data_IF_269976048006
#
_entry.id   IF_269976048006
#
_cell.length_a   1.000
_cell.length_b   1.000
_cell.length_c   1.000
_cell.angle_alpha   90.00
_cell.angle_beta   90.00
_cell.angle_gamma   90.00
#
_symmetry.space_group_name_H-M   'P 1'
#
loop_
_entity.id
_entity.type
_entity.pdbx_description
1 polymer ?
#
# COMPACT_ATOMS: atom_id res chain seq x y z
N UNK A 1 -17.77 -0.51 -3.92
CA UNK A 1 -17.79 -1.50 -4.73
C UNK A 1 -16.56 -1.46 -5.81
N UNK A 2 -15.79 -2.11 -6.09
CA UNK A 2 -14.41 -2.02 -6.81
C UNK A 2 -15.17 -2.06 -8.42
N UNK A 3 -14.92 -0.86 -9.72
CA UNK A 3 -15.32 -1.04 -10.56
C UNK A 3 -15.10 -2.24 -11.47
N UNK A 4 -15.81 -2.49 -12.10
CA UNK A 4 -15.69 -3.83 -13.20
C UNK A 4 -14.70 -3.89 -13.85
N UNK A 5 -14.21 -2.87 -14.62
CA UNK A 5 -12.63 -2.91 -15.38
C UNK A 5 -11.90 -3.79 -14.48
N UNK A 6 -11.61 -3.47 -13.37
CA UNK A 6 -10.28 -4.05 -12.43
C UNK A 6 -10.46 -5.30 -12.16
N UNK A 7 -11.77 -5.74 -12.57
CA UNK A 7 -12.22 -7.28 -11.66
C UNK A 7 -10.53 -8.34 -12.30
N UNK A 8 -10.68 -8.41 -13.36
CA UNK A 8 -9.03 -9.62 -13.84
C UNK A 8 -7.96 -8.76 -13.09
N UNK A 9 -8.11 -7.43 -12.66
CA UNK A 9 -6.58 -7.59 -11.90
C UNK A 9 -6.00 -7.79 -10.66
N UNK A 10 -7.11 -8.20 -10.01
CA UNK A 10 -7.21 -8.68 -8.52
C UNK A 10 -7.28 -9.87 -8.35
N UNK A 11 -6.43 -10.67 -8.78
CA UNK A 11 -6.30 -12.17 -8.48
C UNK A 11 -4.65 -11.78 -7.32
N UNK A 12 -4.38 -12.98 -6.51
CA UNK A 12 -3.70 -12.85 -5.50
C UNK A 12 -2.35 -12.67 -5.89
N UNK A 13 -1.84 -13.50 -7.02
CA UNK A 13 -0.61 -13.70 -7.66
C UNK A 13 -0.34 -12.21 -8.53
N UNK A 14 -1.13 -11.37 -9.32
CA UNK A 14 -1.37 -10.24 -9.76
C UNK A 14 -0.43 -9.18 -8.26
N UNK A 15 -1.36 -9.28 -7.62
CA UNK A 15 -1.49 -8.37 -6.68
C UNK A 15 0.31 -7.88 -6.15
N UNK A 16 0.79 -9.80 -5.14
CA UNK A 16 1.51 -10.35 -4.76
C UNK A 16 3.03 -9.48 -5.77
N UNK A 17 2.94 -9.78 -6.96
CA UNK A 17 3.75 -9.62 -7.88
C UNK A 17 4.02 -7.62 -7.78
N UNK A 18 2.43 -7.38 -8.21
CA UNK A 18 2.75 -5.81 -7.74
C UNK A 18 3.58 -5.15 -6.71
N UNK A 19 3.10 -5.76 -5.14
CA UNK A 19 3.51 -5.30 -4.17
C UNK A 19 5.30 -5.96 -4.19
N UNK A 20 5.91 -6.69 -4.86
CA UNK A 20 7.38 -7.12 -4.95
C UNK A 20 7.90 -6.04 -5.26
N UNK A 21 7.62 -5.47 -6.78
CA UNK A 21 7.96 -4.80 -7.81
C UNK A 21 7.53 -3.44 -7.65
N UNK A 22 7.16 -2.75 -6.26
CA UNK A 22 6.50 -1.44 -5.69
C UNK A 22 8.20 -0.58 -4.97
N UNK A 23 8.47 -1.61 -4.21
CA UNK A 23 9.11 -2.26 -3.23
C UNK A 23 10.76 -2.35 -3.56
N UNK A 24 11.09 -2.74 -4.95
CA UNK A 24 12.28 -3.37 -5.58
C UNK A 24 12.69 -2.46 -6.29
N UNK A 25 13.69 -1.63 -6.36
CA UNK A 25 14.86 -1.18 -6.96
C UNK A 25 15.23 -1.20 -8.38
N UNK A 26 14.67 -3.09 -8.95
CA UNK A 26 14.95 -3.25 -9.73
C UNK A 26 14.76 -2.56 -10.99
N UNK A 27 13.59 -1.73 -10.84
CA UNK A 27 12.90 -1.16 -12.28
C UNK A 27 13.33 0.13 -12.29
N UNK A 28 14.45 0.80 -12.07
CA UNK A 28 15.38 2.31 -11.57
C UNK A 28 16.02 1.79 -12.23
N UNK A 29 17.12 3.05 -13.12
CA UNK A 29 18.10 2.70 -14.34
C UNK A 29 19.29 2.36 -13.35
N UNK A 30 19.63 2.76 -11.99
CA UNK A 30 21.08 2.63 -11.21
C UNK A 30 20.58 1.67 -10.26
N UNK A 31 19.51 1.01 -9.68
CA UNK A 31 18.74 0.60 -8.92
C UNK A 31 18.94 1.36 -7.25
N UNK A 32 18.79 2.70 -7.84
CA UNK A 32 19.05 3.03 -6.61
C UNK A 32 17.40 3.76 -5.65
N UNK A 33 16.36 3.48 -6.21
CA UNK A 33 15.32 3.83 -6.07
C UNK A 33 13.83 2.96 -6.30
N UNK A 34 12.90 3.10 -5.65
CA UNK A 34 11.48 2.36 -6.02
C UNK A 34 10.64 3.07 -5.86
N UNK A 35 9.10 2.50 -6.06
CA UNK A 35 8.12 3.28 -6.25
C UNK A 35 7.90 3.57 -4.66
N UNK A 36 8.18 2.55 -3.38
CA UNK A 36 8.28 3.35 -2.06
C UNK A 36 9.16 4.01 -1.73
N UNK A 37 10.44 4.29 -2.42
CA UNK A 37 11.17 5.85 -1.81
C UNK A 37 10.82 7.20 -1.81
N UNK A 38 9.53 7.18 -2.25
CA UNK A 38 8.84 8.04 -2.88
C UNK A 38 7.21 7.82 -1.75
N UNK A 39 6.54 6.82 -2.16
CA UNK A 39 5.36 6.63 -1.89
C UNK A 39 5.68 5.86 -0.58
N UNK A 40 5.74 6.41 0.10
CA UNK A 40 5.64 5.23 2.14
C UNK A 40 4.71 5.55 2.65
N UNK A 41 4.12 4.27 3.19
CA UNK A 41 2.81 3.85 3.56
C UNK A 41 2.14 4.14 4.85
N UNK A 42 4.01 4.32 5.65
CA UNK A 42 3.44 5.07 7.32
C UNK A 42 3.24 6.93 7.10
N UNK A 43 3.20 7.57 5.64
CA UNK A 43 2.72 8.66 5.05
C UNK A 43 1.68 8.77 4.21
N UNK A 44 0.98 7.53 3.92
CA UNK A 44 -0.23 7.55 3.06
C UNK A 44 -0.49 7.24 2.05
N UNK A 45 1.26 6.69 1.79
CA UNK A 45 1.51 6.00 0.30
C UNK A 45 2.20 7.71 -0.67
N UNK A 46 2.75 8.67 0.33
CA UNK A 46 3.38 9.77 0.03
C UNK A 46 4.48 10.01 0.44
N UNK A 47 5.58 10.88 0.27
CA UNK A 47 6.48 11.59 0.82
C UNK A 47 6.59 13.11 1.91
N UNK A 48 6.90 13.17 2.51
CA UNK A 48 7.42 14.52 3.37
C UNK A 48 7.79 15.51 2.53
N UNK A 49 8.42 15.48 1.63
CA UNK A 49 9.10 16.63 0.88
C UNK A 49 8.36 17.07 -0.18
N UNK A 50 8.84 18.58 -0.49
CA UNK A 50 8.35 19.50 -1.30
C UNK A 50 8.52 18.85 -2.78
N UNK A 51 9.70 18.24 -3.30
CA UNK A 51 10.26 17.60 -4.48
C UNK A 51 10.64 16.38 -4.10
N UNK A 52 10.63 15.19 -4.75
CA UNK A 52 10.98 13.96 -4.09
C UNK A 52 12.24 13.94 -5.12
N UNK A 53 13.15 13.36 -4.41
CA UNK A 53 14.57 12.89 -4.64
C UNK A 53 14.60 11.65 -5.99
N UNK A 54 14.66 11.67 -7.16
CA UNK A 54 14.59 10.56 -7.96
C UNK A 54 16.46 10.19 -8.16
N UNK A 55 16.34 9.66 -9.48
CA UNK A 55 17.98 9.09 -9.75
C UNK A 55 19.17 10.40 -10.05
N UNK A 56 20.25 9.87 -10.02
CA UNK A 56 21.76 11.02 -8.93
C UNK A 56 20.77 12.42 -8.20
N UNK A 57 20.44 12.27 -7.73
CA UNK A 57 19.68 13.34 -7.08
C UNK A 57 18.82 14.76 -7.89
N UNK A 58 18.03 14.21 -8.85
CA UNK A 58 17.24 15.24 -9.39
C UNK A 58 16.03 15.53 -8.90
N UNK A 59 15.46 16.49 -8.70
CA UNK A 59 14.29 16.97 -7.93
C UNK A 59 13.23 16.54 -8.75
N UNK A 60 11.61 16.18 -7.94
CA UNK A 60 10.48 16.02 -9.17
C UNK A 60 10.26 17.85 -9.66
N UNK A 61 9.41 17.73 -10.43
CA UNK A 61 8.69 19.03 -10.73
C UNK A 61 7.17 19.04 -9.65
N UNK A 62 6.88 18.25 -9.04
CA UNK A 62 5.88 18.39 -8.39
C UNK A 62 5.55 17.38 -7.35
N UNK A 63 5.16 17.79 -5.94
CA UNK A 63 4.99 16.87 -5.08
C UNK A 63 4.40 15.88 -5.35
N UNK A 64 4.82 14.76 -4.29
CA UNK A 64 4.40 13.07 -4.49
C UNK A 64 2.76 13.22 -4.28
N UNK A 65 2.04 12.59 -4.64
CA UNK A 65 0.76 12.33 -4.54
C UNK A 65 0.33 11.03 -3.83
N UNK A 66 -0.18 11.25 -2.98
CA UNK A 66 -1.16 9.82 -2.14
C UNK A 66 -1.45 8.93 -3.45
N UNK A 67 -1.39 7.59 -3.08
CA UNK A 67 -2.01 6.33 -3.72
C UNK A 67 -2.72 5.82 -3.79
N UNK A 68 -3.63 6.02 -2.22
CA UNK A 68 -4.89 5.48 -2.01
C UNK A 68 -6.04 5.75 -2.84
N UNK A 69 -6.96 5.00 -2.53
CA UNK A 69 -8.18 4.98 -3.39
C UNK A 69 -8.03 4.88 -5.12
N UNK A 70 -6.92 4.80 -5.62
CA UNK A 70 -6.75 4.93 -7.11
C UNK A 70 -8.29 4.12 -7.63
N UNK A 71 -8.82 3.31 -7.57
CA UNK A 71 -9.51 2.39 -8.23
C UNK A 71 -10.97 3.49 -8.82
N UNK A 72 -11.19 4.38 -8.04
CA UNK A 72 -12.22 5.47 -8.49
C UNK A 72 -11.62 6.59 -9.36
N UNK A 73 -10.52 7.11 -9.45
CA UNK A 73 -9.65 7.39 -10.34
C UNK A 73 -9.81 7.73 -11.61
N UNK A 74 -10.14 8.76 -12.38
CA UNK A 74 -10.62 8.60 -13.98
C UNK A 74 -9.04 9.37 -14.43
N UNK A 75 -8.27 10.27 -13.99
CA UNK A 75 -7.05 10.98 -14.41
C UNK A 75 -6.00 10.64 -13.18
N UNK A 76 -5.19 10.72 -13.74
CA UNK A 76 -3.64 10.67 -13.14
C UNK A 76 -2.73 11.68 -12.82
N UNK A 77 -1.72 12.00 -11.71
CA UNK A 77 -0.98 13.01 -11.68
C UNK A 77 -2.04 14.67 -11.58
N UNK A 78 -1.07 15.39 -11.33
CA UNK A 78 -1.96 16.69 -10.59
C UNK A 78 -2.14 17.42 -11.65
N UNK A 79 -1.94 17.07 -12.69
CA UNK A 79 -2.60 17.90 -14.06
C UNK A 79 -3.22 16.54 -15.47
N UNK A 80 -3.38 15.18 -14.45
CA UNK A 80 -4.04 14.77 -15.41
C UNK A 80 -4.01 14.34 -16.24
N UNK A 81 -2.60 14.16 -17.18
CA UNK A 81 -1.71 13.64 -17.84
C UNK A 81 -1.96 12.25 -18.16
N UNK A 82 -2.45 11.11 -17.09
CA UNK A 82 -2.58 9.65 -17.57
C UNK A 82 -4.18 9.37 -17.11
N UNK A 83 -4.61 8.72 -18.21
CA UNK A 83 -6.42 8.75 -18.31
C UNK A 83 -5.85 7.06 -17.61
N UNK A 84 -5.30 6.10 -17.61
CA UNK A 84 -5.25 4.57 -17.24
C UNK A 84 -4.47 4.51 -15.70
N UNK A 85 -4.54 3.59 -15.32
CA UNK A 85 -3.69 3.47 -14.16
C UNK A 85 -1.98 2.75 -15.01
N UNK A 86 -2.58 1.75 -15.59
CA UNK A 86 -1.11 0.85 -16.26
C UNK A 86 -0.18 1.71 -16.86
N UNK A 87 -0.85 3.08 -17.99
CA UNK A 87 0.17 4.28 -17.92
C UNK A 87 0.89 4.81 -16.90
N UNK A 88 -0.09 5.46 -15.99
CA UNK A 88 0.60 6.14 -14.80
C UNK A 88 1.38 5.39 -13.63
N UNK A 89 1.53 3.98 -13.84
CA UNK A 89 2.53 3.31 -13.06
C UNK A 89 4.14 3.55 -14.03
N UNK A 90 3.59 3.33 -15.23
CA UNK A 90 5.03 3.39 -15.79
C UNK A 90 5.81 5.14 -15.94
N UNK A 91 5.05 5.80 -16.53
CA UNK A 91 5.71 6.89 -16.08
C UNK A 91 6.49 7.17 -15.59
N UNK A 92 6.76 7.06 -13.99
CA UNK A 92 7.78 7.46 -13.16
C UNK A 92 9.03 6.37 -13.73
N UNK A 93 8.85 5.27 -13.97
CA UNK A 93 9.64 4.15 -14.47
C UNK A 93 10.68 4.40 -15.53
N UNK A 94 10.13 5.45 -16.43
CA UNK A 94 10.68 6.21 -17.54
C UNK A 94 11.37 7.71 -17.90
N UNK A 95 10.42 8.10 -16.46
CA UNK A 95 11.22 9.51 -16.80
C UNK A 95 12.91 9.46 -15.92
N UNK A 96 13.43 10.62 -16.86
CA UNK A 96 14.86 10.60 -16.32
C UNK A 96 14.92 11.20 -14.83
N UNK A 97 14.21 12.25 -14.31
CA UNK A 97 14.56 12.93 -13.32
C UNK A 97 13.85 12.01 -12.48
N UNK A 98 13.35 11.09 -12.65
CA UNK A 98 12.42 9.88 -11.36
C UNK A 98 13.39 8.66 -11.49
N UNK A 99 12.92 7.54 -12.22
CA UNK A 99 13.55 6.02 -12.10
C UNK A 99 14.66 6.15 -13.02
N UNK A 100 14.35 6.48 -14.47
CA UNK A 100 15.16 6.73 -15.51
C UNK A 100 15.47 6.25 -16.62
N UNK A 101 14.53 4.42 -16.18
CA UNK A 101 14.89 3.39 -17.09
C UNK A 101 14.47 3.57 -18.97
N UNK A 102 14.61 2.28 -19.40
CA UNK A 102 13.82 2.04 -20.43
C UNK A 102 12.92 0.94 -19.97
N UNK A 103 11.90 0.50 -21.29
CA UNK A 103 11.33 -0.41 -21.20
C UNK A 103 12.18 -2.07 -21.53
N UNK A 104 13.13 -1.65 -22.46
CA UNK A 104 13.93 -2.84 -22.78
C UNK A 104 14.60 -3.54 -21.87
N UNK A 105 15.56 -2.33 -20.57
CA UNK A 105 16.00 -2.60 -19.57
C UNK A 105 15.47 -3.55 -18.05
N UNK A 106 14.20 -2.78 -17.85
CA UNK A 106 13.50 -3.42 -17.06
C UNK A 106 13.12 -4.78 -17.53
N UNK A 107 12.52 -4.87 -18.82
CA UNK A 107 11.75 -5.91 -18.77
C UNK A 107 13.60 -7.11 -19.40
N UNK A 108 14.57 -6.85 -19.66
CA UNK A 108 15.60 -7.43 -19.57
C UNK A 108 16.05 -8.21 -18.33
N UNK A 109 15.82 -7.07 -17.41
CA UNK A 109 16.15 -7.54 -15.58
C UNK A 109 15.60 -8.63 -15.34
N UNK A 110 14.22 -7.91 -15.69
CA UNK A 110 12.93 -8.86 -15.10
C UNK A 110 12.99 -10.62 -15.74
N UNK A 111 13.39 -10.34 -17.05
CA UNK A 111 13.13 -11.73 -17.46
C UNK A 111 14.63 -12.54 -16.78
N UNK A 112 15.53 -11.90 -16.84
CA UNK A 112 16.88 -12.63 -16.69
C UNK A 112 16.35 -12.91 -14.99
N UNK A 113 15.92 -12.61 -14.41
CA UNK A 113 15.63 -12.99 -12.89
C UNK A 113 14.60 -13.77 -12.71
N UNK A 114 15.47 -15.15 -11.94
CA UNK A 114 14.47 -16.76 -12.03
C UNK A 114 13.34 -16.22 -10.62
N UNK A 115 13.47 -15.82 -9.54
CA UNK A 115 12.41 -15.08 -8.89
C UNK A 115 11.33 -14.53 -9.61
N UNK A 116 11.33 -13.49 -10.43
CA UNK A 116 10.67 -12.80 -10.96
C UNK A 116 9.70 -13.74 -12.28
N UNK A 117 10.67 -14.32 -12.79
CA UNK A 117 10.16 -15.61 -13.83
C UNK A 117 9.21 -16.13 -13.57
N UNK A 118 9.43 -16.88 -12.09
CA UNK A 118 8.35 -17.88 -11.89
C UNK A 118 7.01 -17.39 -11.08
N UNK A 119 7.24 -15.85 -10.38
CA UNK A 119 6.39 -14.89 -9.82
C UNK A 119 5.21 -14.78 -11.37
N UNK A 120 5.83 -14.05 -12.21
CA UNK A 120 4.96 -13.90 -13.08
C UNK A 120 4.41 -14.83 -14.22
N UNK A 121 5.13 -16.07 -14.35
CA UNK A 121 4.44 -17.01 -14.87
C UNK A 121 3.01 -17.56 -14.27
N UNK A 122 3.38 -17.65 -12.95
CA UNK A 122 2.43 -18.22 -11.91
C UNK A 122 1.12 -16.95 -11.83
N UNK A 123 1.28 -15.74 -12.16
CA UNK A 123 0.36 -14.67 -12.22
C UNK A 123 -0.42 -14.35 -13.32
N UNK A 124 0.14 -14.99 -14.36
CA UNK A 124 0.05 -14.27 -15.59
C UNK A 124 -0.45 -15.29 -16.78
N UNK A 125 0.27 -16.16 -16.12
CA UNK A 125 0.29 -17.70 -17.31
C UNK A 125 1.48 -17.18 -18.50
N UNK A 126 2.48 -16.37 -18.42
CA UNK A 126 3.32 -15.96 -19.46
C UNK A 126 4.05 -16.55 -19.33
N UNK A 127 4.81 -17.24 -20.28
CA UNK A 127 6.63 -17.53 -20.83
C UNK A 127 7.16 -16.54 -20.23
N UNK A 128 6.80 -15.20 -21.10
CA UNK A 128 7.88 -14.31 -20.54
C UNK A 128 7.28 -13.06 -20.10
N UNK A 129 7.86 -12.07 -19.11
CA UNK A 129 7.45 -11.18 -18.66
C UNK A 129 7.17 -9.89 -19.92
N UNK A 130 6.42 -9.45 -19.94
CA UNK A 130 6.54 -8.03 -20.85
C UNK A 130 6.03 -6.58 -19.98
N UNK A 131 5.72 -5.97 -21.39
CA UNK A 131 5.49 -4.52 -20.47
C UNK A 131 3.89 -4.43 -19.48
N UNK A 132 3.05 -4.98 -20.37
CA UNK A 132 1.70 -5.32 -20.40
C UNK A 132 1.58 -6.37 -18.38
N UNK A 133 2.19 -6.97 -18.41
CA UNK A 133 2.13 -8.08 -17.30
C UNK A 133 2.46 -6.89 -15.89
N UNK A 134 3.42 -6.02 -16.00
CA UNK A 134 4.98 -4.95 -15.45
C UNK A 134 3.67 -4.43 -15.02
N UNK A 135 3.01 -3.72 -16.11
CA UNK A 135 2.07 -2.56 -15.82
C UNK A 135 0.50 -2.81 -14.89
N UNK A 136 0.05 -4.08 -15.41
CA UNK A 136 -1.02 -4.87 -14.62
C UNK A 136 -0.62 -5.01 -13.02
N UNK A 137 0.89 -5.42 -12.69
CA UNK A 137 0.85 -6.23 -11.84
C UNK A 137 0.92 -5.06 -10.69
N UNK A 138 1.78 -3.81 -11.14
CA UNK A 138 2.17 -2.64 -10.61
C UNK A 138 0.25 -2.45 -10.19
N UNK A 139 -0.33 -2.28 -11.01
CA UNK A 139 -1.84 -1.59 -11.40
C UNK A 139 -2.64 -2.67 -10.00
N UNK A 140 -2.83 -3.63 -9.99
CA UNK A 140 -3.14 -4.74 -9.32
C UNK A 140 -2.79 -3.97 -7.71
N UNK A 141 -1.48 -4.02 -7.12
CA UNK A 141 -1.11 -3.65 -5.82
C UNK A 141 -1.57 -2.20 -5.58
N UNK A 142 -1.64 -1.46 -6.28
CA UNK A 142 -2.23 0.16 -6.36
C UNK A 142 -3.88 -0.28 -6.53
N UNK A 143 -4.66 -1.38 -6.97
CA UNK A 143 -6.47 -0.94 -6.49
C UNK A 143 -5.94 -1.65 -5.20
N UNK A 144 -5.31 -2.41 -4.68
CA UNK A 144 -5.60 -2.58 -3.49
C UNK A 144 -5.49 -2.00 -2.10
N UNK A 145 -5.06 -0.82 -2.43
CA UNK A 145 -4.54 0.23 -1.98
C UNK A 145 -5.44 1.13 -1.41
N UNK A 146 -7.20 0.50 -0.57
CA UNK A 146 -8.18 1.61 -0.55
C UNK A 146 -8.24 2.25 1.34
N UNK A 147 -8.59 3.41 1.45
CA UNK A 147 -9.06 3.83 2.93
C UNK A 147 -10.35 4.51 2.64
N UNK A 148 -11.10 3.00 3.33
CA UNK A 148 -12.60 3.08 4.04
C UNK A 148 -12.72 3.05 5.44
N UNK A 149 -11.44 2.85 6.06
CA UNK A 149 -11.79 2.68 7.50
C UNK A 149 -11.26 3.66 8.75
N UNK A 150 -11.03 4.45 8.45
CA UNK A 150 -10.96 6.04 8.91
C UNK A 150 -12.03 6.02 10.30
N UNK A 151 -11.81 6.82 11.12
CA UNK A 151 -13.22 7.47 12.10
C UNK A 151 -14.43 7.86 11.85
N UNK A 152 -14.10 8.44 10.37
CA UNK A 152 -15.36 9.08 9.69
C UNK A 152 -15.98 8.24 9.14
N UNK A 153 -15.24 6.95 8.48
CA UNK A 153 -16.00 6.15 7.85
C UNK A 153 -16.75 5.19 8.80
N UNK A 154 -16.06 4.69 10.11
CA UNK A 154 -16.59 4.09 11.26
C UNK A 154 -18.22 4.72 11.99
N UNK A 155 -18.27 6.04 11.77
CA UNK A 155 -19.32 7.22 12.08
C UNK A 155 -20.25 6.97 10.77
N UNK A 156 -20.27 6.84 9.73
CA UNK A 156 -20.46 6.58 8.24
C UNK A 156 -21.83 5.34 8.75
N UNK A 157 -20.63 4.51 9.07
CA UNK A 157 -21.48 3.37 8.46
C UNK A 157 -22.21 2.36 9.60
N UNK A 158 -22.07 3.39 10.96
CA UNK A 158 -22.96 2.94 12.53
C UNK A 158 -24.28 4.36 11.78
N UNK A 159 -24.81 4.14 10.92
CA UNK A 159 -26.27 5.63 10.70
C UNK A 159 -26.22 6.34 12.26
N UNK A 160 -26.06 7.55 11.86
CA UNK A 160 -25.75 8.40 12.82
C UNK A 160 -27.01 8.71 13.75
N UNK A 161 -27.94 7.83 13.37
CA UNK A 161 -30.03 7.83 14.35
C UNK A 161 -29.41 6.65 15.29
N UNK A 162 -28.76 5.98 15.19
CA UNK A 162 -29.25 4.72 16.32
C UNK A 162 -27.99 5.33 17.41
N UNK A 163 -26.84 5.66 17.61
CA UNK A 163 -26.21 6.33 18.54
C UNK A 163 -26.69 6.53 20.19
N UNK A 164 -26.86 5.35 21.19
CA UNK A 164 -27.34 5.83 22.51
C UNK A 164 -26.57 6.73 23.09
N UNK A 165 -26.98 7.65 24.46
CA UNK A 165 -25.92 8.69 25.18
C UNK A 165 -24.43 7.17 25.82
N UNK A 166 -24.86 5.97 25.74
CA UNK A 166 -23.83 5.09 26.07
C UNK A 166 -22.58 4.94 25.05
N UNK A 167 -23.35 4.77 23.89
CA UNK A 167 -22.20 4.51 22.74
C UNK A 167 -21.38 5.61 22.50
N UNK A 168 -21.97 6.96 23.15
CA UNK A 168 -21.18 7.61 22.87
C UNK A 168 -19.79 8.33 24.22
N UNK A 169 -20.74 7.63 25.13
CA UNK A 169 -19.33 7.33 26.08
C UNK A 169 -17.76 6.47 26.36
N UNK A 170 -18.55 5.45 25.21
CA UNK A 170 -17.33 4.27 24.85
C UNK A 170 -16.44 5.14 23.91
N UNK A 171 -16.93 5.77 23.28
CA UNK A 171 -15.64 6.67 22.16
C UNK A 171 -15.41 7.86 23.16
N UNK A 172 -13.89 7.75 22.95
CA UNK A 172 -13.31 9.44 23.87
C UNK A 172 -14.20 10.60 23.31
N UNK A 173 -15.47 10.99 22.13
CA UNK A 173 -16.25 11.47 21.55
C UNK A 173 -17.28 11.91 22.87
N UNK A 174 -17.03 12.94 23.91
CA UNK A 174 -17.66 13.44 24.79
C UNK A 174 -18.98 13.95 23.80
N UNK A 175 -20.39 14.10 24.66
CA UNK A 175 -22.02 13.72 23.76
C UNK A 175 -21.55 15.76 23.32
N UNK A 176 -21.14 16.24 23.92
CA UNK A 176 -21.21 17.89 23.50
C UNK A 176 -20.13 18.07 22.11
N UNK A 177 -19.38 17.32 22.03
CA UNK A 177 -18.37 17.32 20.98
C UNK A 177 -19.05 16.86 19.57
N UNK A 178 -19.92 15.86 19.76
CA UNK A 178 -20.70 15.33 18.11
C UNK A 178 -21.33 16.45 17.84
N UNK A 179 -22.27 17.10 18.72
CA UNK A 179 -22.94 17.85 18.38
C UNK A 179 -22.38 19.25 17.80
N UNK A 180 -21.02 19.88 18.13
CA UNK A 180 -20.63 20.44 17.43
C UNK A 180 -19.78 20.03 16.71
N UNK A 181 -19.45 18.57 16.11
CA UNK A 181 -19.03 18.25 15.26
C UNK A 181 -20.38 17.96 13.61
N UNK A 182 -21.19 17.67 14.10
CA UNK A 182 -21.94 17.68 12.96
C UNK A 182 -22.25 19.55 12.35
N UNK A 183 -22.35 20.76 13.39
CA UNK A 183 -22.37 21.60 13.14
C UNK A 183 -21.28 22.04 12.06
N UNK A 184 -20.07 21.60 12.79
CA UNK A 184 -18.72 21.44 11.63
C UNK A 184 -18.87 21.11 10.01
N UNK A 185 -18.74 19.92 10.78
CA UNK A 185 -19.07 18.90 9.35
C UNK A 185 -20.14 19.90 8.18
N UNK A 186 -21.35 20.25 8.61
CA UNK A 186 -22.21 20.97 7.79
C UNK A 186 -21.10 22.20 7.53
N UNK A 187 -20.78 22.90 8.24
CA UNK A 187 -20.07 23.80 7.70
C UNK A 187 -18.71 23.53 6.58
N UNK A 188 -18.09 23.06 7.08
CA UNK A 188 -17.12 22.26 5.96
C UNK A 188 -17.63 21.41 4.55
N UNK A 189 -18.23 21.09 4.84
CA UNK A 189 -18.76 20.56 3.71
C UNK A 189 -19.77 21.56 2.47
N UNK A 190 -20.11 22.48 3.09
CA UNK A 190 -20.65 23.39 2.21
C UNK A 190 -19.60 24.45 1.74
N UNK A 191 -18.27 24.62 2.63
CA UNK A 191 -17.48 25.36 2.53
C UNK A 191 -16.53 24.75 0.83
N UNK A 192 -15.74 23.55 1.56
CA UNK A 192 -14.65 23.09 0.95
C UNK A 192 -15.81 21.33 0.00
N UNK A 193 -16.68 21.12 0.49
CA UNK A 193 -17.04 19.62 0.06
C UNK A 193 -17.28 19.41 -1.52
N UNK A 194 -17.98 20.70 -2.28
CA UNK A 194 -18.10 20.80 -3.66
C UNK A 194 -17.17 20.54 -4.38
N UNK A 195 -15.87 20.30 -4.10
CA UNK A 195 -14.35 19.91 -4.62
C UNK A 195 -13.82 18.52 -3.95
N UNK A 196 -13.66 18.78 -3.13
CA UNK A 196 -13.00 17.71 -2.32
C UNK A 196 -13.17 16.42 -2.01
N UNK A 197 -15.42 16.05 -1.76
CA UNK A 197 -16.15 15.29 -1.26
C UNK A 197 -16.25 14.25 -3.01
N UNK A 198 -16.06 14.83 -4.48
CA UNK A 198 -15.71 14.04 -5.30
C UNK A 198 -14.50 13.72 -5.33
N UNK A 199 -12.93 14.09 -5.31
CA UNK A 199 -12.31 13.50 -4.99
C UNK A 199 -11.92 12.54 -3.59
N UNK A 200 -12.61 12.49 -2.81
CA UNK A 200 -12.33 11.48 -1.81
C UNK A 200 -13.70 10.10 -2.43
N UNK A 201 -14.08 10.26 -3.53
CA UNK A 201 -14.98 9.11 -4.09
C UNK A 201 -14.12 8.87 -5.04
N UNK A 202 -13.35 9.06 -5.71
CA UNK A 202 -12.40 9.00 -6.68
C UNK A 202 -12.50 10.42 -7.90
N UNK A 203 -13.56 11.22 -7.85
CA UNK A 203 -13.70 11.87 -9.24
C UNK A 203 -12.57 12.85 -9.32
N UNK A 204 -12.03 13.04 -10.23
CA UNK A 204 -11.36 13.74 -10.66
C UNK A 204 -12.13 15.34 -11.01
N UNK A 205 -11.69 16.65 -10.04
CA UNK A 205 -11.86 17.82 -10.43
C UNK A 205 -10.52 18.21 -10.63
N UNK A 206 -10.85 19.44 -11.37
CA UNK A 206 -9.28 20.20 -11.58
C UNK A 206 -9.83 21.68 -11.36
N UNK A 207 -9.20 22.24 -10.67
CA UNK A 207 -9.34 23.57 -10.32
C UNK A 207 -8.10 24.47 -10.18
N UNK A 208 -8.10 25.38 -10.48
CA UNK A 208 -7.67 26.71 -9.87
C UNK A 208 -7.44 27.43 -8.82
N UNK A 209 -6.95 27.23 -7.88
CA UNK A 209 -7.11 28.13 -6.02
C UNK A 209 -6.73 28.97 -6.08
N UNK A 210 -6.09 30.07 -6.88
CA UNK A 210 -5.57 31.01 -6.86
C UNK A 210 -4.33 31.08 -6.24
N UNK A 211 -3.17 30.25 -6.33
CA UNK A 211 -1.65 29.96 -5.54
C UNK A 211 -1.01 31.14 -6.42
N UNK A 212 -1.01 31.25 -7.50
CA UNK A 212 -0.31 32.73 -8.00
C UNK A 212 -1.36 33.40 -8.77
N UNK A 213 -1.44 34.37 -9.35
CA UNK A 213 -1.40 35.61 -10.18
C UNK A 213 -1.51 34.74 -11.64
N UNK A 214 -0.37 34.04 -11.57
CA UNK A 214 0.02 33.82 -12.98
C UNK A 214 0.43 32.06 -13.10
N UNK A 215 -0.15 31.44 -13.71
CA UNK A 215 0.31 29.91 -13.67
C UNK A 215 -0.27 29.65 -15.53
N UNK A 216 0.73 28.99 -15.84
CA UNK A 216 0.44 28.62 -17.36
C UNK A 216 0.77 27.26 -17.06
N UNK A 217 0.82 26.62 -16.07
CA UNK A 217 0.95 24.93 -15.74
C UNK A 217 -0.39 24.02 -15.52
N UNK A 218 -0.42 23.24 -14.87
CA UNK A 218 -1.35 22.24 -14.75
C UNK A 218 -2.14 21.50 -15.91
N UNK A 219 -3.33 21.40 -15.71
CA UNK A 219 -4.21 20.71 -17.05
C UNK A 219 -4.15 21.01 -18.30
N UNK A 220 -3.75 22.75 -18.35
CA UNK A 220 -3.94 23.35 -19.59
C UNK A 220 -2.68 23.05 -20.16
N UNK A 221 -1.19 22.50 -19.95
CA UNK A 221 -0.49 22.25 -20.38
C UNK A 221 -0.40 21.05 -21.49
N UNK A 222 -1.58 20.14 -20.94
CA UNK A 222 -1.77 18.79 -21.25
C UNK A 222 -3.60 18.90 -22.21
N UNK A 223 -4.44 19.86 -21.85
CA UNK A 223 -5.40 20.18 -22.80
C UNK A 223 -4.95 20.92 -24.17
N UNK A 224 -4.07 21.88 -24.03
CA UNK A 224 -3.80 22.66 -24.98
C UNK A 224 -5.13 23.87 -24.57
N UNK A 225 -6.04 24.05 -24.45
CA UNK A 225 -7.21 24.94 -24.02
C UNK A 225 -6.44 25.88 -22.65
N UNK A 226 -6.60 27.52 -23.13
CA UNK A 226 -5.75 28.55 -22.40
C UNK A 226 -7.14 28.81 -21.41
N UNK A 227 -8.15 28.18 -21.28
CA UNK A 227 -8.95 28.28 -19.64
C UNK A 227 -8.55 27.24 -18.77
N UNK A 228 -7.67 25.95 -18.96
CA UNK A 228 -7.33 25.18 -18.05
C UNK A 228 -5.69 25.48 -17.68
N UNK A 229 -5.31 26.44 -17.77
CA UNK A 229 -4.18 26.77 -17.69
C UNK A 229 -4.07 27.34 -15.84
N UNK A 230 -3.36 26.47 -15.07
CA UNK A 230 -3.18 26.88 -13.27
C UNK A 230 -4.24 25.49 -12.70
N UNK A 231 -5.10 24.90 -13.41
CA UNK A 231 -6.20 23.59 -12.89
C UNK A 231 -5.13 22.74 -12.17
N UNK A 232 -5.42 22.44 -11.27
CA UNK A 232 -4.84 20.86 -10.91
C UNK A 232 -5.75 19.75 -10.04
N UNK A 233 -5.42 18.78 -10.19
CA UNK A 233 -6.15 17.59 -9.10
C UNK A 233 -6.40 17.97 -8.38
N UNK A 234 -7.61 18.43 -7.66
CA UNK A 234 -8.44 18.60 -6.25
C UNK A 234 -7.69 16.94 -5.29
N UNK A 235 -6.61 17.46 -4.60
CA UNK A 235 -6.55 15.56 -4.06
C UNK A 235 -7.28 15.02 -3.15
N UNK A 236 -7.71 14.06 -2.69
CA UNK A 236 -8.29 12.95 -1.63
C UNK A 236 -7.54 13.69 -0.10
N UNK A 237 -8.68 14.35 0.86
CA UNK A 237 -7.89 14.74 1.97
C UNK A 237 -7.83 13.47 2.67
N UNK A 238 -8.01 12.16 2.61
CA UNK A 238 -7.96 11.07 3.33
C UNK A 238 -6.37 11.02 3.75
N UNK A 239 -6.05 10.48 4.74
CA UNK A 239 -4.77 10.24 5.41
C UNK A 239 -3.72 11.62 5.17
N UNK A 240 -4.08 12.76 5.09
CA UNK A 240 -3.62 13.87 5.45
C UNK A 240 -2.63 14.32 6.74
N UNK A 241 -1.77 13.99 7.06
CA UNK A 241 -0.97 13.57 8.09
C UNK A 241 -0.37 14.80 8.48
N UNK A 242 -0.09 15.32 9.94
CA UNK A 242 0.42 16.58 10.25
C UNK A 242 1.89 16.81 9.84
N UNK A 243 2.20 17.21 9.43
CA UNK A 243 4.04 17.81 8.97
C UNK A 243 4.48 17.34 7.39
N UNK A 244 3.24 17.07 7.10
CA UNK A 244 3.25 16.42 5.14
C UNK A 244 3.27 18.22 4.76
N UNK A 245 3.96 18.20 3.58
CA UNK A 245 3.69 19.83 2.87
C UNK A 245 2.53 19.38 1.57
N UNK A 246 2.58 20.29 1.86
CA UNK A 246 0.53 20.44 0.61
C UNK A 246 1.20 21.52 -0.50
N UNK A 247 -0.09 20.88 -1.15
CA UNK A 247 -0.50 21.84 -2.62
C UNK A 247 0.59 21.13 -3.72
N UNK A 248 0.58 21.25 -4.97
CA UNK A 248 1.22 20.35 -6.17
C UNK A 248 2.54 20.43 -6.04
N UNK A 249 3.32 21.82 -5.53
CA UNK A 249 4.46 21.92 -5.66
C UNK A 249 5.24 22.20 -4.05
N UNK A 250 4.43 21.58 -3.50
CA UNK A 250 4.87 21.67 -1.61
C UNK A 250 5.24 22.63 -1.13
N UNK A 251 4.39 24.16 -1.14
CA UNK A 251 4.97 25.25 -0.68
C UNK A 251 4.78 25.58 0.60
N UNK A 252 3.38 24.86 0.74
CA UNK A 252 2.67 24.87 2.60
C UNK A 252 3.27 24.18 2.91
N UNK A 253 3.84 24.17 4.32
CA UNK A 253 4.49 23.22 5.34
C UNK A 253 3.71 22.66 6.30
N UNK A 254 2.26 23.35 6.25
CA UNK A 254 1.52 22.84 7.58
C UNK A 254 0.13 23.35 7.23
N UNK A 255 -1.00 22.90 8.04
CA UNK A 255 -2.33 22.86 7.21
C UNK A 255 -2.61 24.40 7.68
N UNK A 256 -2.02 25.06 8.38
CA UNK A 256 -2.48 26.95 9.32
C UNK A 256 -2.02 27.21 7.64
N UNK A 257 -0.96 27.53 6.93
CA UNK A 257 -0.55 28.07 5.54
C UNK A 257 -1.91 28.47 4.68
N UNK A 258 -2.69 26.38 4.48
CA UNK A 258 -3.67 25.62 3.76
C UNK A 258 -4.69 26.78 4.05
N UNK A 259 -5.17 27.07 5.45
CA UNK A 259 -6.26 27.70 5.63
C UNK A 259 -6.02 28.91 5.57
N UNK A 260 -5.20 29.80 5.81
CA UNK A 260 -4.49 31.30 5.38
C UNK A 260 -4.74 31.56 3.57
N UNK A 261 -4.27 30.41 2.96
CA UNK A 261 -4.57 31.31 1.61
C UNK A 261 -5.83 30.85 1.32
N UNK A 262 -6.62 30.32 1.97
CA UNK A 262 -8.39 30.33 1.40
C UNK A 262 -8.95 31.13 2.20
N UNK A 263 -8.70 31.77 3.75
CA UNK A 263 -8.77 33.11 3.83
C UNK A 263 -8.89 34.03 3.47
N UNK A 264 -7.45 34.45 2.76
CA UNK A 264 -6.43 36.03 2.67
C UNK A 264 -5.68 35.51 1.18
N UNK A 265 -5.20 34.65 0.86
CA UNK A 265 -4.06 34.22 0.14
C UNK A 265 -4.60 33.91 -1.10
N UNK A 266 -5.95 33.90 -1.60
CA UNK A 266 -6.55 33.82 -2.92
C UNK A 266 -6.43 34.31 -4.00
N UNK A 267 -5.34 34.35 -4.93
CA UNK A 267 -4.87 35.76 -6.18
C UNK A 267 -6.19 35.92 -7.08
N UNK A 268 -5.85 36.66 -7.83
CA UNK A 268 -6.99 36.97 -8.98
C UNK A 268 -6.26 36.46 -10.15
N UNK A 269 -6.43 34.83 -10.61
CA UNK A 269 -5.99 34.12 -11.79
C UNK A 269 -7.01 34.02 -12.76
N UNK A 270 -6.84 34.35 -13.85
CA UNK A 270 -7.99 33.91 -15.10
C UNK A 270 -8.57 33.19 -14.82
N UNK A 271 -8.13 31.71 -14.98
CA UNK A 271 -8.73 30.92 -14.69
C UNK A 271 -9.48 30.36 -13.08
N UNK A 272 -9.51 31.29 -12.28
CA UNK A 272 -9.64 30.55 -11.04
C UNK A 272 -11.22 30.20 -10.51
N UNK A 273 -11.15 29.33 -10.10
CA UNK A 273 -11.82 28.15 -9.74
C UNK A 273 -13.42 29.30 -10.00
N UNK A 274 -14.90 29.43 -10.38
CA UNK A 274 -16.21 29.62 -9.96
C UNK A 274 -16.39 29.99 -8.80
N UNK A 275 -15.94 28.92 -8.03
CA UNK A 275 -16.19 28.59 -6.50
C UNK A 275 -15.48 29.08 -6.00
N UNK A 276 -14.57 29.73 -6.58
CA UNK A 276 -13.61 31.19 -4.96
C UNK A 276 -14.10 32.66 -5.72
N UNK A 277 -14.88 32.40 -6.51
CA UNK A 277 -15.90 34.33 -7.10
C UNK A 277 -16.53 34.48 -6.52
N UNK A 278 -16.80 35.87 -6.40
CA UNK A 278 -18.05 36.40 -6.03
C UNK A 278 -18.62 37.00 -6.65
N UNK A 279 -20.02 37.95 -6.48
CA UNK A 279 -21.06 37.91 -7.86
C UNK A 279 -20.20 39.34 -8.62
N UNK A 280 -18.98 39.85 -8.40
CA UNK A 280 -18.00 40.76 -9.50
C UNK A 280 -17.28 40.16 -9.74
N UNK A 281 -17.01 38.54 -10.15
CA UNK A 281 -15.95 37.86 -10.80
C UNK A 281 -14.33 38.27 -9.88
N UNK A 282 -14.79 38.59 -8.78
CA UNK A 282 -12.98 38.91 -8.26
C UNK A 282 -12.85 37.52 -7.05
N UNK A 283 -11.37 37.31 -6.28
CA UNK A 283 -11.98 36.18 -6.17
C UNK A 283 -12.34 36.71 -4.20
N UNK A 284 -13.02 35.34 -3.96
CA UNK A 284 -13.69 35.36 -2.28
C UNK A 284 -13.28 34.36 -1.41
N UNK A 285 -12.76 34.98 -0.48
CA UNK A 285 -12.26 34.68 0.43
C UNK A 285 -13.31 33.57 0.96
N UNK A 286 -12.77 32.64 1.54
CA UNK A 286 -13.62 31.25 2.68
C UNK A 286 -13.12 32.04 4.02
N UNK A 287 -14.15 32.69 4.61
CA UNK A 287 -14.40 32.85 6.08
C UNK A 287 -14.53 31.96 6.31
N UNK A 288 -13.42 31.51 7.71
CA UNK A 288 -13.19 30.95 8.66
C UNK A 288 -13.69 31.33 10.10
N UNK A 289 -14.17 31.39 11.16
CA UNK A 289 -14.11 31.81 12.13
C UNK A 289 -12.63 31.15 13.06
N UNK A 290 -12.47 30.84 14.57
CA UNK A 290 -11.30 30.69 15.17
C UNK A 290 -12.09 28.81 15.60
N UNK A 291 -13.40 28.79 15.36
CA UNK A 291 -14.30 27.72 15.59
C UNK A 291 -13.81 26.82 14.08
N UNK A 292 -14.53 27.58 13.65
CA UNK A 292 -14.42 27.18 12.42
C UNK A 292 -13.00 26.48 11.75
N UNK A 293 -11.91 26.91 12.27
CA UNK A 293 -10.41 26.41 11.65
C UNK A 293 -10.61 25.14 12.72
N UNK A 294 -10.44 25.46 14.38
CA UNK A 294 -10.05 23.69 14.87
C UNK A 294 -11.40 22.91 14.19
N UNK A 295 -12.30 23.14 13.72
CA UNK A 295 -13.17 22.29 13.57
C UNK A 295 -12.93 21.29 12.23
N UNK A 296 -11.72 22.28 10.89
CA UNK A 296 -11.81 22.45 9.95
C UNK A 296 -10.18 20.69 10.33
N UNK A 297 -9.86 21.24 11.35
CA UNK A 297 -8.51 20.49 11.45
C UNK A 297 -8.85 19.21 12.33
N UNK A 298 -9.73 19.29 13.35
CA UNK A 298 -10.45 17.95 13.31
C UNK A 298 -10.93 17.31 13.02
N UNK A 299 -11.61 17.62 11.67
CA UNK A 299 -12.76 16.86 10.83
C UNK A 299 -11.46 16.18 10.00
N UNK A 300 -10.13 16.77 9.66
CA UNK A 300 -9.13 16.19 8.75
C UNK A 300 -8.64 14.91 9.52
N UNK A 301 -8.75 14.92 11.23
CA UNK A 301 -8.10 14.42 11.56
C UNK A 301 -9.02 12.97 11.70
N UNK A 302 -10.57 12.80 11.10
CA UNK A 302 -11.08 11.70 11.35
C UNK A 302 -10.98 11.09 9.55
N UNK A 303 -10.47 11.57 9.00
CA UNK A 303 -9.69 11.19 7.25
C UNK A 303 -8.87 10.47 7.61
N UNK A 304 -8.18 10.34 8.89
CA UNK A 304 -6.95 9.22 9.05
C UNK A 304 -7.21 7.71 10.00
N UNK A 305 -6.62 7.07 8.39
CA UNK A 305 -7.23 5.58 8.55
C UNK A 305 -6.21 4.45 8.73
N UNK A 306 -5.71 4.69 10.20
CA UNK A 306 -5.00 4.23 10.75
C UNK A 306 -4.47 2.28 10.61
N UNK A 307 -6.34 1.58 10.41
CA UNK A 307 -6.13 0.38 9.63
C UNK A 307 -5.10 0.34 8.07
N UNK A 308 -5.39 1.81 7.50
CA UNK A 308 -4.63 1.48 6.22
C UNK A 308 -3.28 1.95 6.33
N UNK A 309 -2.71 2.63 7.21
CA UNK A 309 -1.45 2.73 7.39
C UNK A 309 -0.72 1.98 7.90
N UNK A 310 -1.43 1.44 9.00
CA UNK A 310 -0.40 0.55 9.50
C UNK A 310 -1.03 -1.43 8.79
N UNK A 311 -1.40 -1.61 7.78
CA UNK A 311 -1.60 -2.94 7.17
C UNK A 311 -0.19 -3.35 6.86
N UNK A 312 -0.29 -4.73 7.08
CA UNK A 312 1.19 -5.55 6.94
C UNK A 312 1.05 -5.86 5.73
N UNK A 313 -0.39 -6.19 4.84
CA UNK A 313 0.00 -6.37 3.74
C UNK A 313 0.41 -5.04 2.76
N UNK A 314 0.42 -4.29 3.00
CA UNK A 314 0.79 -3.39 1.95
C UNK A 314 2.33 -2.51 2.55
N UNK A 315 3.09 -3.70 3.30
CA UNK A 315 4.68 -3.27 3.78
C UNK A 315 5.26 -3.87 2.88
N UNK A 316 6.34 -3.50 2.63
CA UNK A 316 7.91 -3.92 2.44
C UNK A 316 7.51 -5.47 2.19
N UNK A 317 7.92 -6.44 1.02
CA UNK A 317 7.79 -7.58 1.25
C UNK A 317 9.47 -8.19 0.99
N UNK A 318 9.94 -7.05 1.59
CA UNK A 318 11.57 -7.87 1.78
C UNK A 318 12.33 -7.75 3.23
N UNK A 319 11.42 -7.05 3.76
CA UNK A 319 11.60 -6.93 5.18
C UNK A 319 10.68 -7.81 6.08
N UNK A 320 11.17 -8.33 6.72
CA UNK A 320 10.31 -9.83 7.51
C UNK A 320 10.70 -9.65 8.87
N UNK A 321 9.38 -8.73 9.74
CA UNK A 321 9.88 -8.41 10.60
C UNK A 321 9.56 -9.38 11.70
N UNK A 322 8.71 -10.77 11.24
CA UNK A 322 8.61 -12.09 11.92
C UNK A 322 9.14 -13.25 11.03
N UNK A 323 9.63 -14.31 11.26
CA UNK A 323 9.86 -15.77 10.82
C UNK A 323 9.29 -16.59 11.62
N UNK A 324 8.08 -17.64 10.97
CA UNK A 324 7.79 -18.24 11.68
C UNK A 324 8.80 -19.86 11.61
N UNK A 325 9.70 -20.70 12.58
CA UNK A 325 9.92 -21.88 12.41
C UNK A 325 8.94 -22.92 12.92
N UNK A 326 8.89 -23.76 12.03
CA UNK A 326 7.89 -24.94 11.73
C UNK A 326 8.87 -26.49 12.63
N UNK A 327 8.53 -27.08 13.70
CA UNK A 327 9.72 -28.19 14.12
C UNK A 327 8.76 -29.18 14.56
N UNK A 328 8.38 -30.73 14.46
CA UNK A 328 7.78 -31.84 14.63
C UNK A 328 8.01 -32.31 16.50
N UNK A 329 6.81 -32.37 16.43
CA UNK A 329 6.18 -32.32 18.39
C UNK A 329 7.80 -33.24 18.37
N UNK A 330 8.05 -34.55 18.29
CA UNK A 330 8.52 -35.82 18.56
C UNK A 330 9.62 -35.77 19.25
N UNK A 331 10.85 -34.87 19.00
CA UNK A 331 12.11 -34.21 19.59
C UNK A 331 11.63 -33.47 21.05
N UNK A 332 12.04 -34.48 22.14
CA UNK A 332 12.43 -33.38 23.05
C UNK A 332 13.92 -33.10 23.27
N UNK A 333 14.42 -32.22 22.92
CA UNK A 333 15.51 -31.47 22.42
C UNK A 333 14.98 -30.12 23.72
N UNK A 334 16.04 -29.75 24.44
CA UNK A 334 16.57 -28.79 25.28
C UNK A 334 17.19 -27.73 24.66
N UNK A 335 16.61 -27.00 24.19
CA UNK A 335 17.65 -25.87 23.38
C UNK A 335 18.74 -25.30 24.32
N UNK A 336 19.52 -25.42 24.44
CA UNK A 336 21.12 -24.85 24.98
C UNK A 336 21.43 -24.15 23.47
N UNK A 337 21.17 -22.95 23.38
CA UNK A 337 22.02 -22.07 22.50
C UNK A 337 22.86 -21.31 22.96
N UNK A 338 24.40 -21.85 22.66
CA UNK A 338 25.58 -21.05 23.01
C UNK A 338 25.20 -19.68 21.69
N UNK A 339 25.26 -18.29 22.40
CA UNK A 339 25.20 -16.88 21.38
C UNK A 339 26.48 -17.17 20.46
N UNK A 340 27.24 -17.60 20.67
CA UNK A 340 28.66 -18.03 19.42
C UNK A 340 28.79 -19.13 18.76
N UNK A 341 27.95 -19.78 18.55
CA UNK A 341 27.45 -20.80 17.61
C UNK A 341 26.27 -21.11 16.77
N UNK A 342 26.17 -20.00 16.31
CA UNK A 342 25.25 -19.26 14.95
C UNK A 342 25.56 -20.48 13.89
N UNK A 343 26.43 -21.31 13.12
CA UNK A 343 26.92 -21.71 12.52
C UNK A 343 26.48 -23.27 12.45
N UNK A 344 25.97 -24.03 13.61
CA UNK A 344 25.82 -25.25 13.61
C UNK A 344 24.05 -25.76 13.19
N UNK A 345 23.35 -24.95 14.34
CA UNK A 345 22.08 -24.87 14.19
C UNK A 345 21.79 -24.58 12.54
N UNK A 346 22.10 -23.62 12.07
CA UNK A 346 21.71 -23.02 10.80
C UNK A 346 22.29 -24.50 9.68
N UNK A 347 23.00 -25.46 9.88
CA UNK A 347 23.42 -26.77 8.98
C UNK A 347 22.04 -27.55 9.31
N UNK A 348 22.14 -28.01 10.97
CA UNK A 348 20.73 -29.03 10.53
C UNK A 348 20.07 -29.46 10.24
N UNK A 349 19.21 -27.70 10.36
CA UNK A 349 17.66 -27.84 10.44
C UNK A 349 17.56 -26.97 9.00
N UNK A 350 16.96 -27.65 7.95
CA UNK A 350 16.06 -26.86 6.49
C UNK A 350 14.93 -25.36 6.92
N UNK A 351 15.57 -23.91 7.10
CA UNK A 351 15.23 -22.72 7.38
C UNK A 351 13.79 -22.62 5.90
N UNK A 352 12.43 -22.91 7.03
CA UNK A 352 11.21 -22.83 6.34
C UNK A 352 10.73 -21.38 7.11
N UNK A 353 10.34 -20.78 5.99
CA UNK A 353 9.72 -18.82 6.43
C UNK A 353 8.31 -18.92 6.02
N UNK A 354 7.34 -18.51 6.94
CA UNK A 354 6.57 -18.70 6.47
C UNK A 354 5.69 -16.96 6.36
N UNK A 355 4.94 -16.57 4.81
CA UNK A 355 4.45 -15.29 4.61
C UNK A 355 3.13 -15.16 5.81
N UNK A 356 3.49 -13.72 6.27
CA UNK A 356 2.36 -13.03 6.77
C UNK A 356 1.87 -13.10 5.58
N UNK A 357 -0.06 -13.04 5.42
CA UNK A 357 -0.81 -12.08 4.42
C UNK A 357 -1.42 -13.37 3.19
N UNK A 358 -1.07 -14.28 3.50
CA UNK A 358 -1.88 -15.22 2.55
C UNK A 358 -2.84 -15.61 3.02
N UNK A 359 -4.04 -15.53 2.16
CA UNK A 359 -5.50 -15.61 2.41
C UNK A 359 -5.26 -17.10 2.62
N UNK A 360 -6.26 -17.75 4.03
CA UNK A 360 -6.25 -18.99 4.41
C UNK A 360 -6.83 -19.58 3.20
N UNK A 361 -8.21 -19.42 2.24
CA UNK A 361 -8.41 -19.51 0.86
C UNK A 361 -7.64 -20.31 0.19
N UNK A 362 -6.19 -19.01 -0.69
CA UNK A 362 -5.47 -19.22 -1.17
C UNK A 362 -4.40 -20.74 -0.72
N UNK A 363 -4.17 -20.64 0.33
CA UNK A 363 -3.31 -21.50 1.02
C UNK A 363 -4.15 -22.84 0.79
N UNK A 364 -5.43 -23.03 0.77
CA UNK A 364 -5.91 -23.95 0.68
C UNK A 364 -5.83 -24.37 -0.69
N UNK A 365 -6.26 -23.33 -1.85
CA UNK A 365 -6.24 -23.89 -3.19
C UNK A 365 -4.74 -24.16 -3.90
N UNK A 366 -3.89 -23.78 -3.72
CA UNK A 366 -2.50 -23.99 -4.11
C UNK A 366 -2.11 -25.54 -3.37
N UNK A 367 -3.00 -26.40 -2.44
CA UNK A 367 -2.62 -27.86 -1.79
C UNK A 367 -3.66 -28.26 -3.13
N UNK A 368 -4.92 -27.88 -3.34
CA UNK A 368 -6.10 -28.57 -4.45
C UNK A 368 -5.58 -28.34 -6.18
N UNK A 369 -4.69 -27.99 -6.63
CA UNK A 369 -4.63 -28.03 -8.23
C UNK A 369 -3.53 -29.31 -8.02
N UNK A 370 -3.40 -30.27 -8.39
CA UNK A 370 -3.40 -31.56 -9.81
C UNK A 370 -1.98 -32.14 -9.95
N UNK A 371 -2.16 -33.27 -8.96
CA UNK A 371 -1.90 -34.86 -9.84
C UNK A 371 -2.16 -35.84 -9.15
N UNK A 372 -3.10 -36.28 -9.33
CA UNK A 372 -3.15 -37.99 -8.86
C UNK A 372 -3.38 -39.00 -9.63
N UNK A 373 -2.48 -39.53 -9.78
CA UNK A 373 -2.23 -40.72 -10.59
C UNK A 373 -1.76 -42.13 -10.08
N UNK A 374 -3.37 -42.59 -9.54
CA UNK A 374 -3.00 -44.05 -8.98
C UNK A 374 -2.62 -44.83 -9.51
N UNK A 375 -1.40 -45.92 -8.48
CA UNK A 375 -0.54 -47.31 -9.32
C UNK A 375 -1.53 -48.55 -8.96
N UNK A 376 -3.11 -48.36 -8.92
CA UNK A 376 -3.39 -49.46 -9.00
C UNK A 376 -2.95 -49.98 -7.33
N UNK A 377 -1.85 -49.86 -6.07
CA UNK A 377 -1.89 -50.50 -5.41
C UNK A 377 -2.42 -49.92 -3.72
N UNK A 378 -3.58 -48.50 -3.93
CA UNK A 378 -4.14 -48.38 -3.33
C UNK A 378 -3.26 -47.47 -2.10
N UNK A 379 -2.26 -47.59 -2.43
CA UNK A 379 -1.00 -45.98 -1.62
C UNK A 379 -0.68 -45.02 -2.56
N UNK A 380 -1.22 -43.81 -1.74
CA UNK A 380 -1.10 -42.64 -2.35
C UNK A 380 0.45 -42.08 -2.34
N UNK A 381 1.20 -41.96 -2.83
CA UNK A 381 2.67 -41.52 -2.91
C UNK A 381 2.96 -40.15 -3.84
N UNK A 382 2.75 -39.50 -3.26
CA UNK A 382 3.91 -38.31 -3.85
C UNK A 382 5.29 -37.84 -3.45
N UNK A 383 5.96 -38.69 -3.89
CA UNK A 383 7.99 -38.21 -4.13
C UNK A 383 8.08 -38.15 -6.08
N UNK A 384 8.22 -36.49 -6.30
CA UNK A 384 8.98 -36.18 -7.24
C UNK A 384 9.95 -35.53 -7.16
N UNK A 385 10.66 -35.68 -6.98
CA UNK A 385 12.39 -34.83 -6.44
C UNK A 385 12.34 -33.85 -7.51
N UNK A 386 12.65 -32.84 -7.04
CA UNK A 386 13.32 -31.97 -7.92
C UNK A 386 15.27 -31.77 -7.41
N UNK A 387 15.43 -32.31 -8.20
CA UNK A 387 17.39 -32.42 -8.03
C UNK A 387 17.49 -30.99 -8.81
N UNK A 388 18.02 -30.14 -7.64
CA UNK A 388 18.96 -29.08 -8.10
C UNK A 388 20.29 -29.40 -7.83
N UNK A 389 21.29 -29.16 -9.19
CA UNK A 389 22.77 -29.73 -8.76
C UNK A 389 23.48 -28.87 -7.90
N UNK A 390 24.18 -29.44 -7.18
CA UNK A 390 25.05 -28.74 -5.96
C UNK A 390 26.05 -27.66 -6.53
N UNK A 391 26.68 -28.22 -8.42
CA UNK A 391 27.59 -27.81 -8.77
C UNK A 391 27.40 -26.25 -9.63
N UNK A 392 26.60 -25.48 -9.08
CA UNK A 392 26.33 -23.73 -9.67
C UNK A 392 26.30 -22.83 -8.10
N UNK A 393 26.44 -23.69 -7.22
CA UNK A 393 26.41 -22.86 -5.64
C UNK A 393 27.91 -22.33 -5.46
N UNK A 394 29.18 -22.65 -5.92
CA UNK A 394 30.42 -22.59 -5.62
C UNK A 394 30.92 -21.01 -5.88
N UNK A 395 30.33 -20.23 -6.54
CA UNK A 395 31.02 -19.15 -7.04
C UNK A 395 29.84 -17.58 -6.71
N UNK A 396 29.17 -18.03 -5.80
CA UNK A 396 27.99 -16.64 -5.36
C UNK A 396 28.24 -16.76 -4.07
N UNK A 397 29.27 -15.33 -3.88
CA UNK A 397 29.16 -14.31 -2.93
C UNK A 397 27.88 -13.55 -2.30
N UNK A 398 27.82 -14.66 -1.65
CA UNK A 398 26.28 -14.17 -0.48
C UNK A 398 25.77 -12.96 -0.60
N UNK A 399 24.80 -13.11 -1.30
CA UNK A 399 23.36 -12.13 -1.07
C UNK A 399 22.04 -12.83 -1.29
N UNK A 400 21.02 -12.69 -0.80
CA UNK A 400 20.47 -13.45 0.26
C UNK A 400 18.85 -13.94 -1.42
N UNK A 401 18.00 -14.56 -1.21
CA UNK A 401 16.96 -14.90 -1.46
C UNK A 401 17.02 -16.05 -2.81
N UNK A 402 16.49 -17.18 -2.99
CA UNK A 402 15.19 -17.21 -2.54
C UNK A 402 14.33 -18.16 -2.32
N UNK A 403 13.44 -18.46 -1.40
CA UNK A 403 12.54 -19.41 -0.76
C UNK A 403 11.76 -20.74 -1.00
N UNK A 404 12.11 -21.43 -0.42
CA UNK A 404 11.34 -23.18 -0.54
C UNK A 404 10.62 -23.43 1.11
N UNK A 405 9.39 -23.71 1.17
CA UNK A 405 8.39 -24.18 1.86
C UNK A 405 8.13 -25.79 1.26
N UNK A 406 8.39 -26.94 2.13
CA UNK A 406 7.88 -27.92 2.20
C UNK A 406 6.67 -27.52 3.66
N UNK A 407 5.65 -28.17 3.28
CA UNK A 407 4.63 -28.79 3.90
C UNK A 407 4.63 -30.14 4.32
N UNK A 408 5.09 -30.49 5.60
CA UNK A 408 5.20 -31.67 5.71
C UNK A 408 3.31 -32.54 5.98
N UNK A 409 3.18 -33.65 5.47
CA UNK A 409 2.09 -34.52 6.02
C UNK A 409 1.26 -34.29 7.09
N UNK A 410 -0.04 -33.99 6.73
CA UNK A 410 -1.31 -33.41 8.10
C UNK A 410 -1.21 -34.54 9.42
N UNK A 411 -0.97 -35.79 7.89
CA UNK A 411 -1.35 -36.85 8.74
C UNK A 411 -0.54 -37.88 10.28
N UNK A 412 0.28 -37.09 10.57
CA UNK A 412 1.23 -37.86 11.80
C UNK A 412 1.59 -36.33 13.01
N UNK A 413 0.92 -35.45 12.73
CA UNK A 413 0.64 -34.38 13.97
C UNK A 413 -0.26 -33.78 14.33
N UNK A 414 -1.12 -34.38 15.48
CA UNK A 414 -1.75 -34.07 16.01
C UNK A 414 -1.50 -32.17 16.98
N UNK A 415 -0.56 -31.51 16.83
CA UNK A 415 0.37 -30.98 17.56
C UNK A 415 1.32 -30.02 16.72
N UNK A 416 1.46 -29.04 16.56
CA UNK A 416 2.81 -27.80 15.76
C UNK A 416 2.87 -26.76 17.46
N UNK A 417 4.47 -27.58 17.43
CA UNK A 417 5.05 -26.29 18.04
C UNK A 417 5.53 -25.35 16.58
N UNK A 418 5.53 -23.94 17.14
CA UNK A 418 5.61 -22.91 16.26
C UNK A 418 6.86 -21.59 17.16
N UNK A 419 7.44 -21.33 16.72
CA UNK A 419 8.72 -19.89 17.47
C UNK A 419 8.45 -19.01 16.66
N UNK A 420 7.40 -17.78 17.49
CA UNK A 420 7.56 -16.57 17.14
C UNK A 420 8.77 -15.94 17.43
N UNK A 421 9.51 -15.44 16.16
CA UNK A 421 10.95 -14.84 16.50
C UNK A 421 10.40 -13.59 15.72
N UNK A 422 10.84 -12.53 16.72
CA UNK A 422 10.74 -10.97 17.22
C UNK A 422 12.22 -10.25 17.05
N UNK A 423 12.36 -9.65 15.77
CA UNK A 423 13.83 -8.84 15.65
C UNK A 423 13.40 -7.69 16.09
N UNK A 424 13.71 -7.01 16.84
CA UNK A 424 13.65 -5.68 17.45
C UNK A 424 14.40 -4.78 16.56
N UNK A 425 13.74 -3.26 16.45
CA UNK A 425 14.31 -2.63 14.84
C UNK A 425 16.29 -2.11 15.15
N UNK A 426 16.31 -2.72 16.63
CA UNK A 426 17.39 -2.04 16.86
C UNK A 426 18.03 -2.77 17.61
N UNK A 427 19.48 -3.28 17.06
CA UNK A 427 20.15 -3.96 18.22
C UNK A 427 19.98 -4.87 19.18
N UNK A 428 18.94 -5.23 19.93
CA UNK A 428 18.61 -6.30 20.73
C UNK A 428 18.07 -7.60 20.46
N UNK A 429 18.36 -8.82 21.86
CA UNK A 429 18.36 -9.88 21.28
C UNK A 429 17.47 -10.24 20.93
N UNK A 430 17.33 -11.63 19.33
CA UNK A 430 16.51 -12.21 19.10
C UNK A 430 15.59 -12.79 20.22
N UNK A 431 14.11 -12.52 20.44
CA UNK A 431 13.34 -13.63 21.22
C UNK A 431 12.41 -14.25 20.45
N UNK A 432 12.66 -15.11 21.45
CA UNK A 432 11.58 -17.14 20.71
C UNK A 432 10.68 -16.80 21.43
N UNK A 433 9.39 -16.74 21.26
CA UNK A 433 7.92 -17.13 21.65
C UNK A 433 7.64 -18.29 21.52
N UNK A 434 7.87 -19.80 22.11
CA UNK A 434 6.71 -20.57 21.73
C UNK A 434 5.49 -20.42 22.08
N UNK A 435 4.67 -21.25 21.38
CA UNK A 435 3.24 -21.40 20.98
C UNK A 435 3.61 -22.57 20.57
N UNK A 436 2.00 -23.04 20.88
CA UNK A 436 1.86 -24.22 20.73
C UNK A 436 0.47 -24.64 20.06
N UNK A 437 0.07 -24.88 18.48
CA UNK A 437 -0.78 -24.68 18.19
C UNK A 437 -1.65 -26.07 17.95
N UNK A 438 -3.01 -26.67 18.21
CA UNK A 438 -3.80 -27.94 18.23
C UNK A 438 -4.80 -27.64 17.29
N UNK A 439 -4.75 -28.57 16.44
CA UNK A 439 -5.86 -29.00 15.33
C UNK A 439 -6.23 -30.07 15.60
N UNK A 440 -7.70 -30.10 15.13
CA UNK A 440 -8.76 -30.98 14.73
C UNK A 440 -9.26 -31.46 13.82
N UNK A 441 -9.48 -32.57 13.06
CA UNK A 441 -10.29 -32.81 11.83
C UNK A 441 -11.96 -32.76 12.41
N UNK A 442 -12.73 -32.11 11.74
CA UNK A 442 -13.74 -31.87 11.98
C UNK A 442 -14.58 -32.60 10.29
N UNK A 443 -14.98 -33.64 9.86
CA UNK A 443 -15.51 -33.99 8.87
C UNK A 443 -14.23 -33.90 7.64
N UNK A 444 -14.18 -33.22 6.80
CA UNK A 444 -13.21 -32.90 5.72
C UNK A 444 -12.21 -31.45 6.39
N UNK A 445 -12.56 -30.58 7.09
CA UNK A 445 -11.84 -29.42 7.39
C UNK A 445 -11.39 -29.68 8.81
N UNK A 446 -9.82 -29.06 8.77
CA UNK A 446 -9.00 -29.12 9.97
C UNK A 446 -9.42 -27.39 10.48
N UNK A 447 -9.40 -27.94 11.87
CA UNK A 447 -9.91 -26.64 12.81
C UNK A 447 -8.81 -26.31 13.61
N UNK A 448 -8.04 -25.43 14.47
CA UNK A 448 -7.69 -24.84 15.18
C UNK A 448 -8.76 -25.19 16.79
N UNK A 449 -8.18 -25.84 17.66
CA UNK A 449 -8.65 -26.70 18.93
C UNK A 449 -8.03 -25.90 20.20
N UNK A 450 -7.09 -25.79 19.89
CA UNK A 450 -6.41 -24.46 21.15
C UNK A 450 -4.89 -24.01 20.12
N UNK A 451 -4.82 -22.68 21.12
CA UNK A 451 -3.56 -21.89 20.97
C UNK A 451 -3.44 -21.47 22.35
N UNK A 452 -1.84 -22.31 22.76
CA UNK A 452 -1.08 -21.51 23.75
C UNK A 452 -0.11 -20.61 23.38
N UNK A 453 0.17 -19.57 24.27
CA UNK A 453 1.23 -19.45 24.63
C UNK A 453 2.07 -19.60 25.59
N UNK A 454 3.13 -20.70 25.19
CA UNK A 454 4.23 -20.60 26.58
C UNK A 454 5.07 -19.96 27.19
#
# INVERSE_FOLDING_TARGET
MMPEKYSAYLSTGKVEVGRWLFYDSILSRDKSISCASCHKPELGFTDSFSKSTGIKGQLSDKRTMPLHNLAWSRQFFWNGRSTTLEDAVMQPILNPGEMGSSIDQILDRLNRHPGYRIMFKTAFNAPEITKENVSIALSSFLLTLTSFNSKLDQIKRVDMKFWTAEDLASTDLQSGTMQNLEKEFVQIQAQCGSCHEPAMNGYSVFENIGLDQTDSGGLGNISGNPQDFGKYKTPSLRNLLPGLMMMHDGRFVNLQQVLDHYESGIKNHKNLSARLKDGSNLPRMIKLDSSGRKGTEYFLTLLIDWYFLENPAFANPFIMDSAYLLWPANEKTQFDIDPNTRSNVLKKYQLIYLMQGLDKKLLASLIDQDYVESDGTGKLGLLKKFQVFEKDFKNFRWKIFPTLIYVLRPDELETLHIARVETPSVKKKVRFIPERIKWKLFGSEWKIVSWEHR
#
